data_IF_352498429461
#
_entry.id   IF_352498429461
#
_cell.length_a   1.000
_cell.length_b   1.000
_cell.length_c   1.000
_cell.angle_alpha   90.00
_cell.angle_beta   90.00
_cell.angle_gamma   90.00
#
_symmetry.space_group_name_H-M   'P 1'
#
loop_
_entity.id
_entity.type
_entity.pdbx_description
1 polymer ?
#
# COMPACT_ATOMS: atom_id res chain seq x y z
N UNK A 1 0.75 -14.95 -10.80
CA UNK A 1 -0.31 -14.38 -9.95
C UNK A 1 0.69 -13.43 -9.21
N UNK A 2 0.28 -11.79 -9.64
CA UNK A 2 1.20 -11.05 -9.21
C UNK A 2 0.38 -11.03 -8.04
N UNK A 3 1.15 -10.56 -6.59
CA UNK A 3 1.26 -10.48 -4.95
C UNK A 3 0.54 -9.21 -5.03
N UNK A 4 0.61 -7.90 -6.18
CA UNK A 4 0.05 -6.55 -5.84
C UNK A 4 -1.20 -7.08 -6.03
N UNK A 5 -2.06 -6.61 -5.56
CA UNK A 5 -3.45 -6.43 -5.67
C UNK A 5 -4.25 -5.40 -6.19
N UNK A 6 -3.89 -5.37 -7.80
CA UNK A 6 -3.97 -4.06 -8.53
C UNK A 6 -5.86 -3.74 -8.57
N UNK A 7 -6.48 -4.35 -7.82
CA UNK A 7 -8.17 -4.17 -7.87
C UNK A 7 -8.33 -2.52 -6.63
N UNK A 8 -7.56 -2.74 -5.96
CA UNK A 8 -7.82 -1.03 -5.24
C UNK A 8 -6.31 -0.40 -5.29
N UNK A 9 -6.30 0.76 -6.14
CA UNK A 9 -5.33 1.59 -6.11
C UNK A 9 -5.05 2.58 -4.80
N UNK A 10 -3.77 2.57 -4.13
CA UNK A 10 -3.76 2.98 -3.19
C UNK A 10 -3.38 4.49 -3.25
N UNK A 11 -4.58 5.11 -2.23
CA UNK A 11 -5.05 6.36 -2.50
C UNK A 11 -4.88 7.33 -1.32
N UNK A 12 -5.52 8.33 -1.16
CA UNK A 12 -5.21 9.15 -0.10
C UNK A 12 -6.21 8.68 1.57
N UNK A 13 -6.89 7.86 1.04
CA UNK A 13 -7.71 7.31 1.84
C UNK A 13 -6.92 5.70 2.86
N UNK A 14 -6.10 5.59 2.06
CA UNK A 14 -5.05 4.29 2.55
C UNK A 14 -4.46 4.69 3.66
N UNK A 15 -5.16 3.63 4.84
CA UNK A 15 -4.53 3.60 6.10
C UNK A 15 -3.54 2.26 6.22
N UNK A 16 -1.99 2.40 6.15
CA UNK A 16 -1.29 1.47 6.17
C UNK A 16 -1.67 0.89 7.71
N UNK A 17 -2.00 1.65 8.53
CA UNK A 17 -1.80 0.80 10.45
C UNK A 17 -3.01 0.12 10.50
N UNK A 18 -4.25 0.46 9.82
CA UNK A 18 -5.25 -0.87 9.92
C UNK A 18 -4.89 -1.37 8.78
N UNK A 19 -4.25 -1.48 7.93
CA UNK A 19 -3.84 -2.56 6.90
C UNK A 19 -2.95 -3.29 7.57
N UNK A 20 -1.75 -2.57 8.17
CA UNK A 20 -0.47 -3.58 9.00
C UNK A 20 -1.46 -4.64 10.18
N UNK A 21 -2.18 -4.32 10.78
CA UNK A 21 -3.31 -4.70 11.78
C UNK A 21 -4.25 -6.11 11.52
N UNK A 22 -4.58 -6.03 10.41
CA UNK A 22 -5.86 -6.63 9.35
C UNK A 22 -5.10 -7.75 8.84
N UNK A 23 -3.56 -7.62 8.53
CA UNK A 23 -2.92 -8.76 7.74
C UNK A 23 -1.69 -8.92 8.26
N UNK A 24 -2.24 -8.78 9.72
CA UNK A 24 -1.35 -9.40 10.60
C UNK A 24 0.53 -9.12 10.39
N UNK A 25 0.73 -8.34 9.76
CA UNK A 25 1.98 -8.01 9.40
C UNK A 25 3.07 -7.92 10.82
N UNK A 26 3.77 -8.94 10.92
CA UNK A 26 4.62 -8.20 11.74
C UNK A 26 5.24 -6.81 11.98
N UNK A 27 5.42 -5.91 13.32
CA UNK A 27 5.78 -4.53 13.15
C UNK A 27 7.36 -4.36 12.65
N UNK A 28 8.12 -5.19 12.54
CA UNK A 28 9.29 -5.26 11.69
C UNK A 28 9.52 -5.11 10.23
N UNK A 29 8.31 -5.08 10.00
CA UNK A 29 7.96 -4.49 8.40
C UNK A 29 6.97 -3.98 8.04
N UNK A 30 7.17 -2.58 9.09
CA UNK A 30 5.92 -1.34 8.85
C UNK A 30 6.93 -0.44 7.95
N UNK A 31 8.17 0.17 8.04
CA UNK A 31 8.57 0.31 7.35
C UNK A 31 8.60 0.05 6.16
N UNK A 32 8.53 -1.85 5.95
CA UNK A 32 8.90 -1.77 4.08
C UNK A 32 6.93 -1.52 3.63
N UNK A 33 5.95 -1.49 4.44
CA UNK A 33 4.83 -1.30 4.29
C UNK A 33 4.92 0.02 3.89
N UNK A 34 5.62 0.83 4.72
CA UNK A 34 5.18 2.19 4.57
C UNK A 34 5.77 2.71 2.96
N UNK A 35 6.78 2.25 3.00
CA UNK A 35 7.78 2.55 1.69
C UNK A 35 6.98 1.92 0.47
N UNK A 36 6.63 0.67 0.23
CA UNK A 36 5.71 0.58 -0.63
C UNK A 36 4.40 0.82 -0.46
N UNK A 37 3.77 1.35 0.12
CA UNK A 37 2.20 2.00 -0.13
C UNK A 37 2.66 3.60 -0.83
N UNK A 38 3.50 4.39 -0.16
CA UNK A 38 4.10 5.56 -0.95
C UNK A 38 4.70 4.98 -2.53
N UNK A 39 5.52 4.09 -2.55
CA UNK A 39 5.49 3.58 -4.42
C UNK A 39 4.39 3.59 -4.90
N UNK A 40 3.47 2.96 -4.47
CA UNK A 40 2.28 2.26 -5.27
C UNK A 40 1.51 3.56 -4.93
N UNK A 41 1.38 4.83 -3.97
CA UNK A 41 0.68 5.54 -4.39
C UNK A 41 1.00 6.93 -5.79
N UNK A 42 2.27 6.99 -5.72
CA UNK A 42 2.82 7.81 -6.21
C UNK A 42 3.13 7.21 -7.99
N UNK A 43 3.35 6.16 -8.10
CA UNK A 43 2.61 5.19 -9.52
C UNK A 43 1.32 5.56 -9.70
N UNK A 44 0.54 5.02 -9.00
CA UNK A 44 -1.08 5.74 -9.08
C UNK A 44 -1.48 7.17 -9.42
N UNK A 45 -0.69 8.19 -8.88
CA UNK A 45 -0.64 9.37 -9.06
C UNK A 45 -0.09 9.74 -11.02
N UNK A 46 0.78 9.08 -10.99
CA UNK A 46 1.59 9.28 -11.89
C UNK A 46 0.87 8.66 -12.97
N UNK A 47 0.24 7.28 -13.24
CA UNK A 47 -0.40 6.94 -13.73
C UNK A 47 -2.00 7.57 -14.29
N UNK A 48 -2.34 8.58 -13.45
CA UNK A 48 -4.04 9.40 -13.34
C UNK A 48 -4.37 8.15 -13.22
N UNK A 49 -4.24 7.09 -12.26
CA UNK A 49 -5.40 6.10 -11.92
C UNK A 49 -6.16 6.59 -10.69
N UNK A 50 -5.78 7.74 -9.98
CA UNK A 50 -6.16 8.63 -8.89
C UNK A 50 -5.56 9.88 -8.84
#
# INVERSE_FOLDING_TARGET
MSLVNSEYPIDESFNYQNYISNAEIPAKYENYVKEIARQFYNDNKKNNII
#
